data_IF_739195200905
#
_entry.id   IF_739195200905
#
_cell.length_a   1.000
_cell.length_b   1.000
_cell.length_c   1.000
_cell.angle_alpha   90.00
_cell.angle_beta   90.00
_cell.angle_gamma   90.00
#
_symmetry.space_group_name_H-M   'P 1'
#
loop_
_entity.id
_entity.type
_entity.pdbx_description
1 polymer ?
#
# COMPACT_ATOMS: atom_id res chain seq x y z
N UNK A 1 -23.26 5.20 -2.44
CA UNK A 1 -23.81 7.05 -1.84
C UNK A 1 -25.30 6.91 -2.54
N UNK A 2 -25.85 6.92 -3.60
CA UNK A 2 -27.32 7.09 -3.74
C UNK A 2 -28.19 6.77 -2.88
N UNK A 3 -28.00 5.27 -2.78
CA UNK A 3 -28.85 3.95 -1.70
C UNK A 3 -29.18 4.93 -0.05
N UNK A 4 -27.63 5.09 0.49
CA UNK A 4 -27.99 5.94 1.84
C UNK A 4 -28.36 7.27 1.54
N UNK A 5 -28.11 8.26 0.99
CA UNK A 5 -28.90 9.42 0.65
C UNK A 5 -30.55 9.50 0.23
N UNK A 6 -30.98 8.39 -0.77
CA UNK A 6 -32.37 8.11 -0.23
C UNK A 6 -33.32 7.68 0.56
N UNK A 7 -32.01 7.22 1.76
CA UNK A 7 -32.21 7.16 3.18
C UNK A 7 -32.15 8.28 4.48
N UNK A 8 -31.95 9.37 3.72
CA UNK A 8 -31.30 10.57 4.34
C UNK A 8 -30.07 10.41 5.52
N UNK A 9 -29.50 9.51 4.81
CA UNK A 9 -28.26 9.50 5.52
C UNK A 9 -26.64 9.46 4.56
N UNK A 10 -26.05 10.28 4.62
CA UNK A 10 -24.65 10.87 4.07
C UNK A 10 -23.51 10.01 4.43
N UNK A 11 -22.46 9.34 3.72
CA UNK A 11 -21.43 8.71 3.78
C UNK A 11 -20.09 10.32 4.57
N UNK A 12 -20.10 10.26 5.29
CA UNK A 12 -18.99 11.27 6.01
C UNK A 12 -17.36 11.12 5.45
N UNK A 13 -16.91 9.62 4.89
CA UNK A 13 -15.51 9.83 3.73
C UNK A 13 -15.74 8.50 3.47
N UNK A 14 -14.64 8.30 2.67
CA UNK A 14 -14.44 7.17 1.91
C UNK A 14 -13.28 6.84 1.85
N UNK A 15 -12.79 5.75 2.50
CA UNK A 15 -11.38 5.00 3.18
C UNK A 15 -11.23 3.79 2.23
N UNK A 16 -9.73 3.97 1.60
CA UNK A 16 -9.16 3.48 0.14
C UNK A 16 -7.52 3.21 0.75
N UNK A 17 -6.93 2.49 0.36
CA UNK A 17 -6.00 2.06 0.03
C UNK A 17 -5.41 2.22 -1.84
N UNK A 18 -4.79 3.26 -2.11
CA UNK A 18 -4.65 3.66 -3.68
C UNK A 18 -3.66 2.34 -3.79
N UNK A 19 -4.54 2.14 -5.45
CA UNK A 19 -3.63 1.20 -6.39
C UNK A 19 -3.82 -0.59 -5.91
N UNK A 20 -3.58 -0.52 -4.63
CA UNK A 20 -3.57 -2.24 -4.18
C UNK A 20 -4.11 -2.03 -2.83
N UNK A 21 -4.98 -3.12 -2.63
CA UNK A 21 -5.58 -3.38 -1.26
C UNK A 21 -4.48 -4.90 -0.74
N UNK A 22 -3.52 -3.73 0.12
CA UNK A 22 -3.24 -5.11 1.08
C UNK A 22 -3.17 -5.89 1.29
N UNK A 23 -4.02 -6.27 2.48
CA UNK A 23 -4.04 -7.35 3.87
C UNK A 23 -5.43 -8.00 3.30
N UNK A 24 -6.08 -7.88 1.89
CA UNK A 24 -6.43 -8.53 1.37
C UNK A 24 -6.05 -9.58 0.17
N UNK A 25 -5.35 -9.72 0.51
CA UNK A 25 -4.59 -10.43 -0.81
C UNK A 25 -3.76 -9.46 -1.72
N UNK A 26 -3.24 -8.64 -1.28
CA UNK A 26 -2.62 -7.61 -2.32
C UNK A 26 -3.76 -7.72 -3.70
N UNK A 27 -4.88 -7.13 -3.41
CA UNK A 27 -5.88 -6.82 -4.76
C UNK A 27 -5.66 -5.74 -5.12
N UNK A 28 -5.02 -5.85 -6.74
CA UNK A 28 -4.74 -4.51 -7.78
C UNK A 28 -5.93 -3.87 -8.01
N UNK A 29 -6.17 -2.51 -8.08
CA UNK A 29 -7.48 -1.75 -8.97
C UNK A 29 -7.35 -1.49 -10.08
N UNK A 30 -7.94 -2.27 -10.74
CA UNK A 30 -8.50 -2.01 -12.20
C UNK A 30 -8.21 -0.22 -12.38
N UNK A 31 -7.13 0.14 -13.42
CA UNK A 31 -6.74 1.49 -13.91
C UNK A 31 -8.19 2.16 -14.22
N UNK A 32 -7.77 3.02 -13.29
CA UNK A 32 -9.25 4.45 -13.17
C UNK A 32 -9.91 3.86 -12.35
N UNK A 33 -9.88 2.80 -11.63
CA UNK A 33 -11.15 2.44 -11.02
C UNK A 33 -11.24 3.88 -9.73
N UNK A 34 -10.02 4.29 -9.13
CA UNK A 34 -10.12 4.95 -8.24
C UNK A 34 -10.03 6.43 -8.71
N UNK A 35 -10.12 6.76 -9.60
CA UNK A 35 -10.57 8.26 -10.15
C UNK A 35 -11.82 8.61 -10.32
N UNK A 36 -12.72 7.07 -10.72
CA UNK A 36 -13.83 6.97 -10.73
C UNK A 36 -14.72 7.49 -9.72
N UNK A 37 -14.87 6.52 -8.54
CA UNK A 37 -15.04 6.38 -7.43
C UNK A 37 -14.57 7.72 -6.07
N UNK A 38 -13.59 8.23 -6.47
CA UNK A 38 -13.27 9.92 -6.15
C UNK A 38 -13.98 10.65 -6.76
N UNK A 39 -14.45 10.77 -8.47
CA UNK A 39 -14.93 12.25 -8.85
C UNK A 39 -16.71 11.69 -7.81
N UNK A 40 -17.16 10.54 -8.30
CA UNK A 40 -18.10 10.12 -7.22
C UNK A 40 -18.36 10.42 -5.80
N UNK A 41 -17.46 10.32 -4.91
CA UNK A 41 -17.61 10.62 -3.45
C UNK A 41 -17.44 12.08 -3.46
N UNK A 42 -16.63 12.99 -3.97
CA UNK A 42 -16.95 14.11 -4.29
C UNK A 42 -17.70 15.02 -5.05
N UNK A 43 -19.09 14.63 -5.98
CA UNK A 43 -20.15 14.30 -6.27
C UNK A 43 -21.15 14.37 -4.89
N UNK A 44 -20.93 13.76 -4.17
CA UNK A 44 -21.78 13.55 -2.64
C UNK A 44 -21.13 13.71 -1.39
N UNK A 45 -20.30 15.33 -2.08
CA UNK A 45 -19.38 15.43 -0.48
C UNK A 45 -19.14 14.93 0.56
N UNK A 46 -18.33 13.64 0.16
CA UNK A 46 -17.81 12.63 0.88
C UNK A 46 -16.12 12.50 0.76
N UNK A 47 -15.67 12.98 1.86
CA UNK A 47 -14.27 13.41 2.10
C UNK A 47 -14.06 11.64 1.68
N UNK A 48 -12.24 12.34 1.05
CA UNK A 48 -11.67 10.55 0.50
C UNK A 48 -10.76 10.74 1.60
N UNK A 49 -10.28 9.54 2.46
CA UNK A 49 -9.08 9.42 3.05
C UNK A 49 -8.55 7.91 1.94
N UNK A 50 -6.99 8.75 1.87
CA UNK A 50 -6.08 7.89 1.32
C UNK A 50 -5.04 7.03 2.08
N UNK A 51 -5.52 5.72 2.36
CA UNK A 51 -4.53 5.13 3.43
C UNK A 51 -3.26 4.45 2.36
N UNK A 52 -2.14 5.65 2.30
CA UNK A 52 -1.02 4.85 1.70
C UNK A 52 0.00 4.70 2.78
N UNK A 53 -0.27 4.09 4.04
CA UNK A 53 0.93 3.41 4.56
C UNK A 53 1.42 2.38 4.15
N UNK A 54 0.77 1.33 3.36
CA UNK A 54 1.92 0.58 2.17
C UNK A 54 2.16 0.97 0.81
N UNK A 55 0.86 1.53 0.20
CA UNK A 55 1.28 2.42 -1.06
C UNK A 55 2.25 3.67 -1.29
N UNK A 56 2.40 3.61 -0.03
CA UNK A 56 2.99 5.16 -0.66
C UNK A 56 4.26 5.34 -0.72
N UNK A 57 5.20 6.14 -0.64
CA UNK A 57 6.81 6.85 -1.06
C UNK A 57 7.09 6.17 -1.45
N UNK A 58 6.61 5.87 -2.94
CA UNK A 58 7.01 5.03 -4.14
C UNK A 58 6.86 3.65 -4.15
N UNK A 59 6.27 2.98 -2.94
CA UNK A 59 6.37 1.59 -2.70
C UNK A 59 5.33 0.76 -3.72
N UNK A 60 4.24 1.43 -4.30
CA UNK A 60 3.08 0.86 -5.24
C UNK A 60 3.13 1.77 -6.09
N UNK A 61 3.67 2.96 -6.85
CA UNK A 61 3.47 3.74 -7.75
C UNK A 61 4.77 4.02 -8.33
N UNK A 62 5.00 4.67 -9.81
CA UNK A 62 6.53 5.00 -9.97
C UNK A 62 6.65 6.58 -9.76
N UNK A 63 5.73 7.18 -9.01
CA UNK A 63 5.62 8.58 -8.39
C UNK A 63 5.41 8.28 -6.31
N UNK A 64 5.42 9.26 -5.61
CA UNK A 64 5.41 8.91 -4.17
C UNK A 64 4.39 8.31 -3.58
N UNK A 65 2.69 8.77 -4.06
CA UNK A 65 1.41 8.16 -3.95
C UNK A 65 0.88 8.00 -5.04
N UNK A 66 0.46 6.66 -4.53
CA UNK A 66 -0.46 6.16 -5.47
C UNK A 66 -1.78 6.52 -5.73
N UNK A 67 -2.13 7.39 -4.81
CA UNK A 67 -3.45 8.32 -5.38
C UNK A 67 -3.02 9.36 -6.46
N UNK A 68 -1.51 9.79 -6.10
CA UNK A 68 -1.44 10.80 -7.30
C UNK A 68 -1.62 10.56 -8.80
N UNK A 69 -0.60 8.64 -8.74
CA UNK A 69 -0.75 8.32 -10.08
C UNK A 69 -1.99 7.90 -10.46
N UNK A 70 -3.26 7.91 -9.64
CA UNK A 70 -4.83 7.82 -10.26
C UNK A 70 -5.41 8.96 -10.30
N UNK A 71 -4.93 10.05 -10.27
CA UNK A 71 -5.38 11.45 -10.30
C UNK A 71 -6.65 11.97 -8.84
N UNK A 72 -6.12 11.15 -8.05
CA UNK A 72 -6.76 11.54 -6.55
C UNK A 72 -6.23 12.77 -5.99
N UNK A 73 -6.68 13.55 -5.43
CA UNK A 73 -6.35 14.83 -4.57
C UNK A 73 -7.34 13.85 -3.07
N UNK A 74 -7.01 13.31 -2.29
CA UNK A 74 -6.95 13.00 -0.97
C UNK A 74 -7.22 14.58 0.04
N UNK A 75 -8.58 14.16 1.00
CA UNK A 75 -8.44 15.20 2.15
C UNK A 75 -7.66 14.71 3.35
N UNK A 76 -7.71 13.77 3.24
CA UNK A 76 -6.64 12.93 4.14
C UNK A 76 -5.71 11.83 3.80
N UNK A 77 -4.58 11.79 3.62
CA UNK A 77 -3.41 11.09 3.29
C UNK A 77 -2.28 10.37 4.63
N UNK A 78 -2.79 9.43 4.71
CA UNK A 78 -2.12 8.15 5.82
C UNK A 78 -0.52 7.98 4.91
N UNK A 79 0.04 8.37 6.28
CA UNK A 79 1.95 7.28 5.94
C UNK A 79 2.64 6.99 6.99
N UNK A 80 2.89 5.80 6.81
CA UNK A 80 3.84 5.27 7.83
C UNK A 80 4.90 4.24 7.33
N UNK A 81 5.82 3.31 7.62
CA UNK A 81 6.09 3.00 7.35
C UNK A 81 7.50 2.97 6.55
N UNK A 82 7.50 3.40 5.15
CA UNK A 82 8.64 3.75 4.35
C UNK A 82 9.02 5.39 4.80
N UNK A 83 8.06 6.24 5.85
CA UNK A 83 8.18 7.20 5.99
C UNK A 83 9.77 7.23 6.91
N UNK A 84 10.10 5.94 7.81
CA UNK A 84 11.19 6.25 8.73
C UNK A 84 11.96 5.05 7.66
N UNK A 85 11.76 4.65 6.76
CA UNK A 85 12.73 3.58 6.12
C UNK A 85 12.48 2.14 7.12
N UNK A 86 11.54 1.99 7.71
CA UNK A 86 11.34 1.17 8.57
C UNK A 86 12.05 0.99 9.85
N UNK A 87 12.66 2.18 10.34
CA UNK A 87 14.06 2.16 11.18
C UNK A 87 13.37 2.61 12.62
N UNK A 88 12.20 3.22 12.56
CA UNK A 88 11.70 3.87 13.85
C UNK A 88 9.78 3.75 13.65
N UNK A 89 8.74 3.61 14.94
CA UNK A 89 7.58 3.79 14.68
C UNK A 89 7.40 5.14 14.57
N UNK A 90 6.45 5.68 13.38
CA UNK A 90 5.83 6.99 13.03
C UNK A 90 4.99 6.87 12.25
N UNK A 91 4.61 7.33 12.07
CA UNK A 91 3.08 8.13 10.66
C UNK A 91 2.39 8.94 11.10
N UNK A 92 2.28 10.09 9.92
CA UNK A 92 1.70 11.32 9.89
C UNK A 92 0.27 10.60 8.81
N UNK A 93 -0.79 11.68 9.40
CA UNK A 93 -1.66 11.87 8.77
C UNK A 93 -1.52 13.75 7.86
N UNK A 94 -1.77 13.50 6.56
CA UNK A 94 -1.58 14.91 6.03
C UNK A 94 -3.01 15.40 5.68
N UNK A 95 -3.11 16.64 6.01
CA UNK A 95 -4.88 16.95 5.77
C UNK A 95 -4.76 18.38 5.06
N UNK A 96 -5.68 19.00 4.45
CA UNK A 96 -6.28 19.93 3.86
C UNK A 96 -6.47 21.21 4.93
N UNK A 97 -5.85 22.37 4.09
CA UNK A 97 -5.86 23.56 5.02
C UNK A 97 -7.01 23.78 5.64
N UNK A 98 -8.52 23.55 5.08
CA UNK A 98 -9.81 23.75 4.95
C UNK A 98 -9.95 22.41 6.17
N UNK A 99 -9.57 20.84 6.40
CA UNK A 99 -9.60 20.43 7.50
C UNK A 99 -8.93 20.75 8.98
N UNK A 100 -7.70 21.32 8.60
CA UNK A 100 -7.28 21.89 9.80
C UNK A 100 -7.62 23.44 10.64
N UNK A 101 -8.23 23.63 9.48
CA UNK A 101 -8.91 25.27 10.35
C UNK A 101 -10.37 24.51 10.89
N UNK A 102 -10.75 23.59 10.81
CA UNK A 102 -11.73 23.53 11.54
C UNK A 102 -11.71 22.96 12.98
N UNK A 103 -10.60 22.79 13.02
CA UNK A 103 -9.98 22.49 14.69
C UNK A 103 -9.62 23.70 14.97
N UNK A 104 -9.21 25.07 14.47
CA UNK A 104 -9.15 26.21 15.11
C UNK A 104 -10.10 26.95 16.17
N UNK A 105 -10.24 27.36 16.90
CA UNK A 105 -11.56 28.13 18.14
C UNK A 105 -10.49 28.43 19.14
N UNK A 106 -11.82 29.27 19.86
CA UNK A 106 -11.46 29.64 21.10
C UNK A 106 -11.62 28.90 21.85
N UNK A 107 -10.79 29.11 23.15
CA UNK A 107 -10.38 27.65 24.14
C UNK A 107 -11.90 27.10 24.35
N UNK A 108 -13.24 28.09 24.35
CA UNK A 108 -14.24 27.88 25.11
C UNK A 108 -14.71 26.73 24.21
N UNK A 109 -14.58 26.82 22.84
CA UNK A 109 -15.45 26.22 21.70
C UNK A 109 -14.77 24.84 21.96
N UNK A 110 -14.08 24.18 22.18
CA UNK A 110 -13.30 22.71 22.21
C UNK A 110 -13.19 22.14 21.25
N UNK A 111 -13.11 22.90 19.80
CA UNK A 111 -12.38 22.68 18.69
C UNK A 111 -11.39 21.66 18.65
N UNK A 112 -10.03 21.83 19.09
CA UNK A 112 -9.40 20.99 19.42
C UNK A 112 -9.39 19.89 18.67
N UNK A 113 -8.24 19.40 18.26
CA UNK A 113 -8.24 18.27 17.69
C UNK A 113 -7.64 17.33 18.83
N UNK A 114 -8.43 16.61 19.92
CA UNK A 114 -7.79 15.87 20.92
C UNK A 114 -7.02 14.64 20.35
N UNK A 115 -6.30 14.38 19.92
CA UNK A 115 -5.75 13.12 19.60
C UNK A 115 -4.22 13.00 19.63
N UNK A 116 -3.59 11.99 19.96
CA UNK A 116 -2.25 11.87 20.44
C UNK A 116 -1.79 10.35 21.72
N UNK A 117 -0.49 10.78 21.26
CA UNK A 117 0.44 9.39 22.59
C UNK A 117 0.79 10.28 22.94
N UNK A 118 1.73 9.95 23.98
CA UNK A 118 3.19 10.33 24.64
C UNK A 118 4.38 10.30 23.68
N UNK A 119 4.15 9.72 22.38
CA UNK A 119 5.41 9.96 21.52
C UNK A 119 5.31 10.62 20.06
N UNK A 120 4.35 11.20 20.45
CA UNK A 120 3.57 11.89 19.26
C UNK A 120 4.84 12.90 19.06
N UNK A 121 5.24 13.18 17.46
CA UNK A 121 6.30 14.38 17.66
C UNK A 121 7.81 13.98 17.98
N UNK A 122 8.08 12.31 18.42
CA UNK A 122 8.95 12.32 18.67
C UNK A 122 10.55 12.88 17.96
N UNK A 123 11.43 13.47 18.15
CA UNK A 123 12.57 13.81 17.97
C UNK A 123 13.60 12.64 16.85
N UNK A 124 13.41 11.49 17.13
CA UNK A 124 14.29 10.44 16.86
C UNK A 124 13.32 9.99 15.52
N UNK A 125 12.07 10.12 15.95
CA UNK A 125 11.37 9.20 14.40
C UNK A 125 10.82 10.60 13.46
N UNK A 126 11.43 11.88 13.46
CA UNK A 126 11.59 12.83 12.88
C UNK A 126 12.53 12.53 11.97
N UNK A 127 13.70 12.65 12.79
CA UNK A 127 15.10 12.67 12.39
C UNK A 127 15.74 11.32 11.35
N UNK A 128 14.56 10.25 11.47
CA UNK A 128 14.68 9.32 10.78
C UNK A 128 13.81 9.70 9.53
N UNK A 129 12.81 10.25 9.78
CA UNK A 129 11.98 10.38 8.40
C UNK A 129 12.54 11.28 7.20
N UNK A 130 13.16 12.63 8.06
CA UNK A 130 13.54 13.56 7.03
C UNK A 130 15.19 13.02 6.10
N UNK A 131 15.96 11.76 6.94
CA UNK A 131 17.09 10.75 6.37
C UNK A 131 15.96 10.21 5.45
N UNK A 132 15.26 9.42 5.59
CA UNK A 132 14.49 8.22 4.40
C UNK A 132 13.80 9.14 3.65
N UNK A 133 12.78 10.31 3.57
CA UNK A 133 12.65 11.32 2.68
C UNK A 133 14.11 11.89 1.76
N UNK A 134 14.85 12.18 2.12
CA UNK A 134 16.32 12.70 1.39
C UNK A 134 16.77 11.36 0.21
N UNK A 135 16.75 10.52 1.69
CA UNK A 135 17.26 9.15 0.10
C UNK A 135 16.21 8.47 -1.09
N UNK A 136 15.15 8.83 -0.81
CA UNK A 136 14.10 8.81 -1.99
C UNK A 136 14.12 9.59 -2.54
N UNK A 137 13.94 11.06 -2.39
CA UNK A 137 14.20 11.91 -3.42
C UNK A 137 15.68 11.73 -4.48
N UNK A 138 16.53 10.91 -3.94
CA UNK A 138 18.02 11.18 -4.58
C UNK A 138 17.73 10.62 -5.52
N UNK A 139 18.36 11.06 -6.76
CA UNK A 139 17.82 10.22 -8.41
C UNK A 139 18.32 8.78 -8.38
N UNK A 140 19.28 8.19 -7.76
CA UNK A 140 20.00 6.79 -7.42
C UNK A 140 18.54 5.95 -6.79
N UNK A 141 17.72 6.60 -5.85
CA UNK A 141 16.65 6.04 -5.41
C UNK A 141 15.56 5.42 -6.58
N UNK A 142 15.34 6.77 -7.32
CA UNK A 142 14.48 6.61 -7.67
C UNK A 142 14.57 5.56 -9.11
N UNK A 143 15.98 5.18 -9.45
CA UNK A 143 16.08 4.64 -10.89
C UNK A 143 16.29 2.82 -9.77
N UNK A 144 16.42 2.98 -8.74
CA UNK A 144 16.75 1.42 -8.27
C UNK A 144 14.82 1.13 -8.10
N UNK A 145 14.34 1.98 -8.02
CA UNK A 145 12.96 1.75 -7.69
C UNK A 145 12.11 1.09 -8.88
N UNK A 146 12.64 2.24 -10.44
CA UNK A 146 12.07 1.19 -11.40
C UNK A 146 12.99 0.36 -12.05
N UNK A 147 14.14 -0.14 -11.81
CA UNK A 147 14.70 -1.48 -11.80
C UNK A 147 13.81 -2.57 -11.53
N UNK A 148 13.98 -2.54 -9.65
CA UNK A 148 13.15 -3.09 -8.74
C UNK A 148 11.78 -4.03 -9.71
N UNK A 149 11.17 -2.67 -9.72
CA UNK A 149 9.50 -3.30 -10.33
C UNK A 149 9.68 -3.78 -12.07
N UNK A 150 10.64 -3.25 -13.01
CA UNK A 150 10.72 -4.22 -13.88
C UNK A 150 11.57 -5.59 -13.73
N UNK A 151 12.42 -5.95 -12.76
CA UNK A 151 12.64 -7.27 -12.82
C UNK A 151 11.93 -8.08 -11.79
N UNK A 152 11.17 -7.92 -10.83
CA UNK A 152 9.68 -8.54 -10.72
C UNK A 152 9.30 -8.85 -11.11
N UNK A 153 8.86 -7.88 -12.07
CA UNK A 153 7.92 -8.12 -13.27
C UNK A 153 8.06 -9.70 -14.45
N UNK A 154 9.80 -9.25 -14.91
CA UNK A 154 10.69 -10.17 -15.89
C UNK A 154 10.60 -11.51 -14.96
N UNK A 155 11.14 -11.81 -14.24
CA UNK A 155 11.73 -13.12 -12.97
C UNK A 155 10.69 -13.66 -12.72
N UNK A 156 9.54 -12.95 -12.37
CA UNK A 156 8.14 -13.54 -12.10
C UNK A 156 7.69 -14.38 -13.33
N UNK A 157 7.71 -13.97 -14.35
CA UNK A 157 7.23 -14.47 -16.01
C UNK A 157 7.03 -16.28 -15.52
N UNK A 158 8.05 -16.77 -15.47
CA UNK A 158 8.33 -18.37 -15.74
C UNK A 158 7.35 -18.73 -14.45
N UNK A 159 6.73 -18.29 -13.38
CA UNK A 159 5.85 -18.41 -12.29
C UNK A 159 4.35 -19.32 -13.64
N UNK A 160 4.29 -18.24 -14.22
CA UNK A 160 2.78 -18.49 -15.28
C UNK A 160 2.66 -20.27 -15.63
N UNK A 161 3.52 -20.94 -15.53
CA UNK A 161 3.92 -22.21 -15.97
C UNK A 161 3.09 -23.05 -15.01
N UNK A 162 3.07 -22.57 -13.97
CA UNK A 162 2.87 -23.50 -12.84
C UNK A 162 1.41 -23.61 -12.71
N UNK A 163 0.63 -25.29 -12.71
CA UNK A 163 -0.40 -24.99 -12.36
C UNK A 163 -0.66 -24.81 -11.13
N UNK A 164 -0.17 -24.50 -10.02
CA UNK A 164 -0.57 -23.84 -8.65
C UNK A 164 -0.54 -22.56 -8.44
N UNK A 165 -0.34 -21.77 -9.92
CA UNK A 165 -0.12 -20.50 -9.55
C UNK A 165 -1.32 -19.54 -10.24
N UNK A 166 -2.62 -19.27 -9.26
CA UNK A 166 -3.44 -18.74 -10.12
C UNK A 166 -3.42 -17.61 -10.75
N UNK A 167 -3.16 -16.62 -9.83
CA UNK A 167 -2.65 -15.27 -10.34
C UNK A 167 -0.98 -14.77 -9.76
N UNK A 168 -0.61 -13.26 -11.05
CA UNK A 168 0.50 -12.58 -10.70
C UNK A 168 -0.21 -11.16 -10.40
N UNK A 169 0.05 -10.45 -9.76
CA UNK A 169 -0.70 -9.03 -9.63
C UNK A 169 0.72 -8.04 -9.02
N UNK A 170 0.95 -7.33 -9.83
CA UNK A 170 2.38 -6.68 -9.34
C UNK A 170 1.55 -4.67 -9.11
N UNK A 171 2.26 -4.05 -8.58
CA UNK A 171 1.66 -2.78 -8.76
C UNK A 171 3.50 -2.25 -7.96
N UNK A 172 3.86 -1.42 -8.63
CA UNK A 172 5.54 -1.25 -8.22
C UNK A 172 6.22 -2.23 -7.86
N UNK A 173 6.67 -1.88 -7.03
CA UNK A 173 7.76 -2.56 -5.97
C UNK A 173 7.00 -3.82 -5.04
N UNK A 174 5.75 -4.23 -5.15
CA UNK A 174 4.71 -4.82 -4.36
C UNK A 174 4.29 -6.13 -5.68
N UNK A 175 4.56 -7.14 -5.50
CA UNK A 175 3.77 -8.19 -6.06
C UNK A 175 3.24 -8.94 -5.14
N UNK A 176 2.51 -9.86 -5.58
CA UNK A 176 1.84 -11.23 -5.25
C UNK A 176 1.77 -12.10 -6.29
N UNK A 177 1.81 -13.68 -5.89
CA UNK A 177 1.57 -14.19 -6.28
C UNK A 177 1.05 -15.51 -5.74
N UNK A 178 -0.67 -15.69 -6.32
CA UNK A 178 -1.99 -16.13 -5.60
C UNK A 178 -1.42 -17.77 -6.03
N UNK A 179 -1.63 -18.49 -5.06
CA UNK A 179 -2.03 -20.42 -5.15
C UNK A 179 -2.93 -20.46 -5.09
N UNK A 180 -3.33 -21.51 -6.24
CA UNK A 180 -4.47 -22.24 -6.31
C UNK A 180 -4.15 -24.16 -6.33
N UNK A 181 -5.82 -24.52 -5.84
CA UNK A 181 -5.39 -26.04 -6.12
C UNK A 181 -5.80 -26.39 -7.64
N UNK A 182 -6.28 -25.54 -8.21
CA UNK A 182 -7.04 -25.87 -9.73
C UNK A 182 -6.64 -24.82 -10.26
N UNK A 183 -6.06 -23.99 -10.60
CA UNK A 183 -6.05 -22.89 -11.88
C UNK A 183 -6.96 -22.85 -13.23
N UNK A 184 -7.96 -24.27 -13.69
CA UNK A 184 -8.50 -23.80 -14.45
C UNK A 184 -10.08 -23.23 -13.71
N UNK A 185 -10.69 -23.61 -12.75
CA UNK A 185 -11.58 -23.18 -11.92
C UNK A 185 -11.33 -21.93 -10.81
N UNK A 186 -10.06 -21.60 -10.84
CA UNK A 186 -9.37 -20.49 -9.90
C UNK A 186 -9.91 -21.34 -8.55
N UNK A 187 -10.06 -22.39 -8.36
CA UNK A 187 -10.41 -22.94 -6.92
C UNK A 187 -8.90 -22.88 -6.28
N UNK A 188 -9.50 -22.08 -4.62
CA UNK A 188 -8.02 -21.88 -3.92
C UNK A 188 -7.94 -23.25 -3.14
N UNK A 189 -6.25 -23.21 -2.46
CA UNK A 189 -6.34 -24.31 -1.16
C UNK A 189 -7.15 -24.60 0.00
N UNK A 190 -7.23 -24.83 0.41
CA UNK A 190 -8.42 -24.82 1.91
C UNK A 190 -7.85 -24.43 2.66
N UNK A 191 -8.13 -23.00 3.59
CA UNK A 191 -6.78 -22.53 4.32
C UNK A 191 -6.09 -24.00 5.46
N UNK A 192 -6.85 -24.71 6.13
CA UNK A 192 -6.38 -25.64 7.26
C UNK A 192 -5.04 -26.39 6.34
N UNK A 193 -4.92 -26.20 4.80
CA UNK A 193 -3.96 -27.09 4.22
C UNK A 193 -2.63 -26.05 4.55
N UNK A 194 -2.27 -24.73 4.90
CA UNK A 194 -1.74 -23.80 5.21
C UNK A 194 -0.49 -23.91 4.03
N UNK A 195 -0.98 -23.82 2.58
CA UNK A 195 -0.10 -23.93 1.28
C UNK A 195 0.69 -22.63 1.28
N UNK A 196 -0.21 -21.51 1.55
CA UNK A 196 1.02 -20.26 1.34
C UNK A 196 2.24 -20.29 2.63
N UNK A 197 1.77 -20.71 3.31
CA UNK A 197 2.80 -20.61 4.81
C UNK A 197 3.86 -21.60 4.72
N UNK A 198 3.71 -23.21 3.96
CA UNK A 198 4.84 -23.67 3.37
C UNK A 198 5.45 -23.64 2.59
N UNK A 199 5.04 -22.98 1.70
CA UNK A 199 5.85 -22.28 0.47
C UNK A 199 6.67 -21.14 1.16
N UNK A 200 6.19 -20.20 1.91
CA UNK A 200 7.17 -19.67 2.60
C UNK A 200 8.44 -19.95 3.35
N UNK A 201 8.10 -21.51 3.96
CA UNK A 201 9.05 -21.58 4.64
C UNK A 201 10.08 -22.52 4.22
N UNK A 202 9.63 -22.87 2.26
CA UNK A 202 10.42 -23.79 1.77
C UNK A 202 11.33 -22.33 1.40
N UNK A 203 10.50 -21.56 0.87
CA UNK A 203 11.37 -20.03 0.70
C UNK A 203 12.65 -19.55 1.38
N UNK A 204 11.91 -19.37 2.65
CA UNK A 204 12.64 -19.21 3.71
C UNK A 204 14.30 -20.22 4.31
N UNK A 205 14.00 -21.31 3.90
CA UNK A 205 15.50 -22.26 3.72
C UNK A 205 16.06 -22.17 2.79
N UNK A 206 15.80 -21.58 1.81
CA UNK A 206 16.27 -21.27 0.25
C UNK A 206 16.87 -19.72 0.74
N UNK A 207 16.69 -19.19 1.50
CA UNK A 207 17.41 -17.56 1.90
C UNK A 207 16.57 -16.11 1.71
N UNK A 208 14.98 -16.80 1.57
CA UNK A 208 14.27 -15.85 0.81
C UNK A 208 13.25 -15.81 1.86
N UNK A 209 13.05 -14.94 2.62
CA UNK A 209 12.23 -14.64 3.91
C UNK A 209 10.82 -13.55 3.44
N UNK A 210 9.82 -14.13 3.63
CA UNK A 210 8.67 -13.43 3.43
C UNK A 210 7.47 -14.32 4.08
N UNK A 211 6.25 -13.66 4.29
CA UNK A 211 5.19 -14.14 4.95
C UNK A 211 3.98 -14.62 3.89
N UNK A 212 2.89 -15.41 3.72
CA UNK A 212 1.84 -15.24 2.67
C UNK A 212 0.35 -14.50 4.02
N UNK A 213 -0.08 -14.16 2.78
CA UNK A 213 -2.15 -13.50 3.05
C UNK A 213 -2.06 -14.75 2.88
N UNK A 214 -3.03 -15.41 3.45
CA UNK A 214 -3.34 -16.75 3.62
C UNK A 214 -2.58 -17.88 2.45
N UNK A 215 -3.33 -17.81 0.42
CA UNK A 215 -2.74 -18.61 -0.17
C UNK A 215 -1.82 -17.38 -1.17
N UNK A 216 -1.85 -16.36 -0.83
CA UNK A 216 -0.81 -15.66 -1.43
C UNK A 216 0.25 -15.07 -0.85
N UNK A 217 1.20 -15.70 -1.82
CA UNK A 217 2.62 -15.34 -1.46
C UNK A 217 2.56 -13.54 -1.59
N UNK A 218 3.41 -12.72 -0.37
CA UNK A 218 3.85 -11.51 -0.72
C UNK A 218 5.19 -11.55 -0.98
N UNK A 219 5.88 -10.63 -2.37
CA UNK A 219 6.56 -10.48 -2.59
C UNK A 219 7.46 -8.78 -2.61
N UNK A 220 7.84 -8.09 -1.66
CA UNK A 220 8.03 -7.08 -0.94
C UNK A 220 9.47 -6.20 -0.97
N UNK A 221 10.11 -6.49 -1.63
CA UNK A 221 11.91 -6.36 -1.37
C UNK A 221 12.43 -5.23 -1.52
N UNK A 222 13.50 -4.61 -0.59
CA UNK A 222 13.98 -3.57 -0.50
C UNK A 222 14.33 -2.60 -1.74
N UNK A 223 14.12 -1.58 -2.08
CA UNK A 223 14.34 -0.67 -2.98
C UNK A 223 15.96 -0.93 -3.58
N UNK A 224 16.62 -1.45 -3.02
CA UNK A 224 18.30 -1.20 -2.98
C UNK A 224 18.75 -2.95 -3.06
N UNK A 225 17.29 -3.91 -3.14
CA UNK A 225 17.78 -5.37 -3.94
C UNK A 225 18.02 -5.12 -5.31
N UNK A 226 19.42 -5.67 -5.70
CA UNK A 226 19.90 -5.72 -6.86
C UNK A 226 19.28 -7.09 -7.63
N UNK A 227 19.90 -6.93 -8.90
CA UNK A 227 19.06 -8.01 -9.97
C UNK A 227 19.35 -9.04 -9.69
N UNK A 228 20.49 -9.60 -9.14
CA UNK A 228 20.75 -11.12 -8.63
C UNK A 228 20.29 -11.45 -7.62
N UNK A 229 19.73 -10.54 -6.55
CA UNK A 229 18.94 -10.95 -5.41
C UNK A 229 17.33 -11.41 -5.89
N UNK A 230 17.05 -10.76 -6.68
CA UNK A 230 15.74 -10.63 -7.71
C UNK A 230 15.89 -11.82 -8.02
N UNK A 231 16.59 -11.99 -9.57
CA UNK A 231 16.31 -13.54 -9.52
C UNK A 231 16.53 -14.39 -8.39
N UNK A 232 17.54 -14.64 -7.15
CA UNK A 232 16.90 -15.60 -6.37
C UNK A 232 15.50 -15.80 -5.67
N UNK A 233 14.85 -14.56 -5.47
CA UNK A 233 13.52 -14.83 -5.32
C UNK A 233 12.92 -16.00 -5.90
N UNK A 234 13.00 -16.00 -7.42
CA UNK A 234 12.29 -16.85 -8.23
C UNK A 234 13.33 -18.19 -8.68
#
# INVERSE_FOLDING_TARGET
>A
FESRRKRGSDYAAFIVEPGVQGPAGLIAQPKGWLARVGAIAREHRTQIIADEVMTGLGRASAGYFASHAEKIQPDYLCIAKGLTGGYLPMAATLTTQEVFDSFLGEYDEFKTFFHGHSFTGNPLGAAASLASLDLLESGNTKQKRKSLAANLKSYSKPLWKLDVVGDIRQSGGVLAVELVEDWKTRKPFDLPKQVGIRVCNAMARLGVLTRPIGNVIVIMPPFCTSQAQVKKIF
#
